data_IF_803215810850
#
_entry.id   IF_803215810850
#
_cell.length_a   1.000
_cell.length_b   1.000
_cell.length_c   1.000
_cell.angle_alpha   90.00
_cell.angle_beta   90.00
_cell.angle_gamma   90.00
#
_symmetry.space_group_name_H-M   'P 1'
#
loop_
_entity.id
_entity.type
_entity.pdbx_description
1 polymer ?
#
# COMPACT_ATOMS: atom_id res chain seq x y z
N UNK A 1 -6.38 23.82 -34.99
CA UNK A 1 -6.46 25.40 -35.63
C UNK A 1 -7.36 25.02 -36.79
N UNK A 2 -8.52 25.68 -36.82
CA UNK A 2 -9.91 25.46 -37.84
C UNK A 2 -9.62 26.80 -38.82
N UNK A 3 -8.94 27.24 -40.03
CA UNK A 3 -9.29 28.16 -40.87
C UNK A 3 -10.94 27.78 -41.47
N UNK A 4 -11.64 28.87 -41.97
CA UNK A 4 -12.91 28.96 -41.96
C UNK A 4 -12.38 29.54 -43.58
N UNK A 5 -13.05 29.40 -44.70
CA UNK A 5 -13.05 29.70 -45.81
C UNK A 5 -13.99 29.49 -46.60
N UNK A 6 -15.32 30.03 -46.65
CA UNK A 6 -16.38 29.90 -47.59
C UNK A 6 -17.26 28.55 -47.96
N UNK A 7 -18.56 29.15 -47.15
CA UNK A 7 -19.62 28.39 -46.90
C UNK A 7 -19.96 27.54 -48.65
N UNK A 8 -19.74 26.51 -48.45
CA UNK A 8 -20.82 25.26 -49.16
C UNK A 8 -20.32 23.99 -48.94
N UNK A 9 -21.21 23.45 -48.41
CA UNK A 9 -20.95 22.28 -47.89
C UNK A 9 -20.91 21.10 -49.21
N UNK A 10 -19.58 20.36 -49.44
CA UNK A 10 -19.71 19.27 -50.28
C UNK A 10 -19.07 18.29 -49.53
N UNK A 11 -20.51 17.43 -50.12
CA UNK A 11 -20.44 15.74 -49.23
C UNK A 11 -18.78 15.25 -50.50
N UNK A 12 -17.58 14.96 -49.57
CA UNK A 12 -16.54 14.48 -49.49
C UNK A 12 -17.00 12.94 -49.47
N UNK A 13 -17.85 11.85 -50.47
CA UNK A 13 -18.17 10.60 -50.22
C UNK A 13 -16.31 9.99 -50.19
N UNK A 14 -15.76 9.31 -49.38
CA UNK A 14 -14.66 8.52 -49.41
C UNK A 14 -15.10 6.89 -49.76
N UNK A 15 -14.92 6.47 -50.80
CA UNK A 15 -14.92 4.60 -50.66
C UNK A 15 -14.94 3.91 -49.84
N UNK A 16 -15.95 3.57 -49.58
CA UNK A 16 -15.67 2.07 -48.14
C UNK A 16 -14.78 0.71 -48.97
N UNK A 17 -13.62 1.50 -48.64
CA UNK A 17 -12.27 -0.22 -49.17
C UNK A 17 -12.67 -1.05 -48.07
N UNK A 18 -12.95 -1.94 -47.88
CA UNK A 18 -13.01 -2.96 -47.47
C UNK A 18 -11.84 -3.37 -46.89
N UNK A 19 -10.99 -2.86 -45.75
CA UNK A 19 -9.84 -3.93 -45.76
C UNK A 19 -9.87 -4.45 -44.25
N UNK A 20 -9.63 -5.83 -44.90
CA UNK A 20 -9.45 -6.95 -44.05
C UNK A 20 -8.27 -6.98 -43.46
N UNK A 21 -8.45 -6.27 -41.96
CA UNK A 21 -7.27 -6.47 -40.96
C UNK A 21 -6.74 -7.66 -41.11
N UNK A 22 -5.60 -8.13 -41.62
CA UNK A 22 -4.78 -9.46 -41.89
C UNK A 22 -3.62 -9.44 -40.54
N UNK A 23 -3.89 -10.13 -39.52
CA UNK A 23 -2.72 -9.94 -38.46
C UNK A 23 -1.88 -10.41 -38.97
N UNK A 24 -1.11 -8.99 -38.38
CA UNK A 24 -0.04 -8.59 -37.92
C UNK A 24 0.60 -9.42 -36.93
N UNK A 25 1.16 -10.56 -36.95
CA UNK A 25 2.43 -11.30 -35.86
C UNK A 25 3.17 -10.50 -36.06
N UNK A 26 4.16 -10.29 -35.11
CA UNK A 26 4.93 -9.64 -35.06
C UNK A 26 5.56 -8.65 -34.49
N UNK A 27 5.37 -8.06 -33.71
CA UNK A 27 6.19 -7.19 -32.62
C UNK A 27 6.59 -7.68 -31.36
N UNK A 28 7.80 -7.40 -30.50
CA UNK A 28 8.22 -8.03 -29.08
C UNK A 28 7.01 -7.68 -28.53
N UNK A 29 6.15 -7.46 -28.06
CA UNK A 29 5.26 -7.26 -27.11
C UNK A 29 6.37 -6.91 -25.20
N UNK A 30 6.25 -6.12 -25.45
CA UNK A 30 6.47 -5.70 -23.65
C UNK A 30 5.50 -5.95 -22.70
N UNK A 31 5.24 -7.15 -22.44
CA UNK A 31 4.38 -7.46 -21.33
C UNK A 31 4.85 -6.74 -19.65
N UNK A 32 3.48 -5.97 -19.78
CA UNK A 32 3.20 -4.82 -19.00
C UNK A 32 4.29 -5.62 -17.49
N UNK A 33 4.51 -4.31 -16.39
CA UNK A 33 5.56 -4.51 -15.55
C UNK A 33 4.36 -4.81 -14.62
N UNK A 34 4.36 -6.04 -13.52
CA UNK A 34 3.50 -6.71 -12.78
C UNK A 34 2.40 -5.95 -12.09
N UNK A 35 1.91 -5.55 -12.19
CA UNK A 35 0.57 -5.38 -11.18
C UNK A 35 0.27 -6.87 -10.35
N UNK A 36 0.19 -6.59 -9.19
CA UNK A 36 -0.04 -7.83 -8.58
C UNK A 36 -1.24 -8.54 -8.65
N UNK A 37 -2.37 -7.74 -9.82
CA UNK A 37 -3.52 -8.00 -10.11
C UNK A 37 -3.65 -9.24 -10.59
N UNK A 38 -3.60 -10.31 -10.55
CA UNK A 38 -4.13 -11.42 -10.72
C UNK A 38 -3.60 -13.01 -10.11
N UNK A 39 -4.72 -13.30 -9.46
CA UNK A 39 -4.88 -14.38 -8.24
C UNK A 39 -3.51 -14.49 -7.34
N UNK A 40 -3.55 -14.51 -6.41
CA UNK A 40 -2.69 -14.87 -5.18
C UNK A 40 -2.35 -16.68 -5.39
N UNK A 41 -1.77 -17.21 -6.20
CA UNK A 41 -1.72 -18.66 -6.14
C UNK A 41 -0.78 -19.02 -5.31
N UNK A 42 0.33 -18.41 -4.95
CA UNK A 42 1.15 -18.93 -3.28
C UNK A 42 0.74 -19.29 -2.25
N UNK A 43 -0.74 -17.67 -1.98
CA UNK A 43 -1.46 -17.70 -0.64
C UNK A 43 -2.15 -18.97 -0.56
N UNK A 44 -3.05 -19.52 -1.84
CA UNK A 44 -4.13 -20.44 -1.97
C UNK A 44 -3.17 -21.52 -1.55
N UNK A 45 -1.86 -21.98 -2.15
CA UNK A 45 -1.36 -22.98 -2.19
C UNK A 45 -1.04 -22.99 -0.29
N UNK A 46 -0.62 -22.05 0.04
CA UNK A 46 -0.18 -22.33 1.67
C UNK A 46 -1.52 -22.60 2.95
N UNK A 47 -2.10 -21.76 2.59
CA UNK A 47 -3.79 -21.76 2.68
C UNK A 47 -3.86 -23.46 2.71
N UNK A 48 -4.46 -24.26 1.55
CA UNK A 48 -4.65 -25.61 1.23
C UNK A 48 -3.86 -26.30 1.75
N UNK A 49 -2.59 -26.18 1.90
CA UNK A 49 -1.55 -26.99 3.24
C UNK A 49 -2.36 -26.80 4.44
N UNK A 50 -2.44 -25.57 4.90
CA UNK A 50 -2.85 -25.65 6.53
C UNK A 50 -4.10 -26.21 6.72
N UNK A 51 -4.97 -25.98 5.74
CA UNK A 51 -6.52 -26.99 5.86
C UNK A 51 -5.64 -28.82 5.49
N UNK A 52 -5.20 -28.84 5.10
CA UNK A 52 -5.13 -30.72 3.93
C UNK A 52 -4.05 -31.19 5.41
N UNK A 53 -2.89 -30.28 6.40
CA UNK A 53 -2.26 -30.65 7.45
C UNK A 53 -3.01 -30.67 8.38
N UNK A 54 -4.27 -30.56 8.54
CA UNK A 54 -5.49 -30.02 9.80
C UNK A 54 -4.74 -29.45 11.06
N UNK A 55 -3.88 -28.26 10.88
CA UNK A 55 -3.75 -27.19 11.57
C UNK A 55 -5.08 -26.02 11.82
N UNK A 56 -5.78 -25.85 10.57
CA UNK A 56 -7.24 -24.88 10.93
C UNK A 56 -7.57 -25.27 9.62
N UNK A 57 -9.58 -25.75 10.13
CA UNK A 57 -10.59 -26.03 9.15
C UNK A 57 -10.53 -24.63 8.42
N UNK A 58 -11.22 -25.11 7.25
CA UNK A 58 -11.64 -23.65 6.21
C UNK A 58 -12.28 -22.43 7.02
N UNK A 59 -13.30 -23.12 7.53
CA UNK A 59 -14.24 -21.93 8.54
C UNK A 59 -13.53 -21.44 9.36
N UNK A 60 -12.45 -21.45 10.59
CA UNK A 60 -11.87 -21.08 11.33
C UNK A 60 -10.78 -20.21 10.10
N UNK A 61 -10.31 -20.53 9.33
CA UNK A 61 -9.07 -20.11 8.21
C UNK A 61 -10.03 -18.68 7.92
N UNK A 62 -11.39 -18.48 7.62
CA UNK A 62 -11.55 -17.43 6.85
C UNK A 62 -12.18 -16.90 8.06
N UNK A 63 -12.81 -17.39 9.50
CA UNK A 63 -13.29 -16.37 10.56
C UNK A 63 -12.12 -15.45 10.91
N UNK A 64 -10.98 -15.83 11.06
CA UNK A 64 -9.46 -15.45 11.67
C UNK A 64 -9.32 -14.23 10.67
N UNK A 65 -9.27 -14.14 9.19
CA UNK A 65 -9.27 -13.57 8.04
C UNK A 65 -10.19 -12.59 8.70
N UNK A 66 -11.57 -12.57 8.70
CA UNK A 66 -12.89 -11.68 8.57
C UNK A 66 -12.50 -10.67 10.25
N UNK A 67 -12.51 -11.84 11.19
CA UNK A 67 -12.63 -10.92 12.45
C UNK A 67 -11.21 -10.34 13.05
N UNK A 68 -9.83 -10.23 12.09
CA UNK A 68 -9.02 -9.37 12.42
C UNK A 68 -9.00 -8.44 12.29
N UNK A 69 -8.45 -7.25 12.90
CA UNK A 69 -8.38 -5.75 13.29
C UNK A 69 -7.20 -5.46 12.32
N UNK A 70 -7.75 -5.33 10.91
CA UNK A 70 -6.28 -4.52 10.44
C UNK A 70 -5.82 -3.06 10.29
N UNK A 71 -6.74 -2.55 11.58
CA UNK A 71 -6.51 -0.70 11.62
C UNK A 71 -6.98 -0.25 10.84
N UNK A 72 -7.12 1.20 10.90
CA UNK A 72 -7.69 1.93 10.26
C UNK A 72 -7.67 2.67 8.68
N UNK A 73 -5.88 2.00 8.22
CA UNK A 73 -5.57 2.43 6.66
C UNK A 73 -5.93 1.52 6.02
N UNK A 74 -6.52 0.07 6.35
CA UNK A 74 -6.76 -1.15 5.49
C UNK A 74 -7.82 -1.49 6.01
N UNK A 75 -8.58 -1.13 6.70
CA UNK A 75 -10.13 -1.13 7.18
C UNK A 75 -10.94 -1.30 5.65
N UNK A 76 -10.24 -0.42 4.23
CA UNK A 76 -11.46 -0.57 3.43
C UNK A 76 -10.79 -2.00 2.51
N UNK A 77 -9.34 -2.47 2.81
CA UNK A 77 -9.03 -3.38 1.80
C UNK A 77 -9.06 -5.05 2.21
N UNK A 78 -9.78 -4.70 3.45
CA UNK A 78 -10.37 -5.89 4.38
C UNK A 78 -11.06 -7.22 2.70
N UNK A 79 -10.25 -8.54 3.27
CA UNK A 79 -11.07 -9.62 2.40
C UNK A 79 -12.14 -9.88 2.97
N UNK A 80 -13.21 -9.71 1.61
CA UNK A 80 -14.84 -9.73 1.97
C UNK A 80 -14.84 -11.44 2.43
N UNK A 81 -13.99 -12.37 2.56
CA UNK A 81 -14.31 -13.57 2.61
C UNK A 81 -13.22 -14.53 1.75
N UNK A 82 -13.10 -15.81 1.87
CA UNK A 82 -12.32 -16.62 1.03
C UNK A 82 -13.04 -17.18 -0.13
N UNK A 83 -13.33 -17.49 -1.15
CA UNK A 83 -13.30 -18.18 -1.89
C UNK A 83 -12.30 -19.61 -2.32
N UNK A 84 -12.59 -20.98 -1.94
CA UNK A 84 -11.47 -21.90 -1.87
C UNK A 84 -12.14 -22.86 -2.56
N UNK A 85 -12.86 -22.61 -3.69
CA UNK A 85 -13.20 -23.53 -5.10
C UNK A 85 -12.12 -23.98 -5.85
N UNK A 86 -12.01 -25.31 -6.18
CA UNK A 86 -11.04 -25.56 -6.49
C UNK A 86 -10.17 -25.35 -7.98
N UNK A 87 -11.56 -24.46 -8.93
CA UNK A 87 -10.89 -23.93 -10.40
C UNK A 87 -10.62 -22.25 -10.00
N UNK A 88 -10.87 -21.51 -9.37
CA UNK A 88 -11.00 -20.08 -9.13
C UNK A 88 -9.62 -19.54 -7.96
N UNK A 89 -9.35 -18.82 -7.84
CA UNK A 89 -8.20 -18.06 -6.95
C UNK A 89 -8.95 -17.64 -6.29
N UNK A 90 -8.78 -17.03 -4.57
CA UNK A 90 -9.07 -16.79 -3.57
C UNK A 90 -10.76 -16.09 -3.77
N UNK A 91 -10.72 -15.42 -4.52
CA UNK A 91 -11.88 -14.94 -5.00
C UNK A 91 -11.54 -12.89 -4.70
N UNK A 92 -10.53 -12.52 -4.01
CA UNK A 92 -9.51 -11.28 -4.09
C UNK A 92 -9.25 -10.74 -5.10
N UNK A 93 -9.19 -9.16 -5.19
CA UNK A 93 -8.67 -8.30 -5.49
C UNK A 93 -6.77 -8.58 -5.03
N UNK A 94 -6.71 -7.27 -6.47
CA UNK A 94 -5.20 -7.36 -6.24
C UNK A 94 -4.45 -6.49 -4.62
N UNK A 95 -5.31 -5.94 -4.40
CA UNK A 95 -5.37 -4.87 -3.04
C UNK A 95 -5.42 -5.12 -1.56
N UNK A 96 -6.64 -6.31 -1.93
CA UNK A 96 -7.25 -7.23 -0.77
C UNK A 96 -6.05 -8.15 -0.33
N UNK A 97 -5.56 -8.95 -1.79
CA UNK A 97 -4.49 -9.74 -1.59
C UNK A 97 -3.34 -9.37 -1.06
N UNK A 98 -2.64 -8.07 -1.08
CA UNK A 98 -1.67 -7.83 -0.48
C UNK A 98 -2.27 -7.67 0.63
N UNK A 99 -3.00 -6.83 1.17
CA UNK A 99 -3.62 -6.53 2.44
C UNK A 99 -3.43 -8.14 3.63
N UNK A 100 -4.12 -9.11 2.47
CA UNK A 100 -4.25 -10.27 3.05
C UNK A 100 -2.59 -11.20 4.00
N UNK A 101 -1.42 -10.89 2.41
CA UNK A 101 0.01 -11.60 2.57
C UNK A 101 0.26 -10.57 3.90
N UNK A 102 -0.23 -9.60 3.41
CA UNK A 102 0.68 -9.03 4.68
C UNK A 102 0.45 -9.01 6.27
N UNK A 103 -0.67 -8.74 6.69
CA UNK A 103 -1.38 -9.17 7.85
C UNK A 103 -1.09 -10.50 8.15
N UNK A 104 -1.15 -11.99 7.23
CA UNK A 104 -0.89 -13.40 7.24
C UNK A 104 0.01 -13.68 8.39
N UNK A 105 1.09 -12.94 8.81
CA UNK A 105 1.77 -13.41 9.58
C UNK A 105 1.08 -12.99 11.28
N UNK A 106 0.67 -12.09 11.10
CA UNK A 106 -0.17 -11.58 12.99
C UNK A 106 -1.53 -12.18 12.70
N UNK A 107 -1.89 -13.16 11.59
CA UNK A 107 -3.08 -13.93 11.50
C UNK A 107 -2.92 -15.06 12.08
N UNK A 108 -1.81 -15.54 11.22
CA UNK A 108 -1.68 -16.73 12.08
C UNK A 108 -0.50 -17.64 12.50
N UNK A 109 0.25 -16.51 12.61
CA UNK A 109 2.15 -17.21 13.11
C UNK A 109 1.21 -18.03 14.28
N UNK A 110 0.48 -17.75 15.39
CA UNK A 110 0.48 -18.50 16.59
C UNK A 110 -0.11 -19.50 16.22
N UNK A 111 -0.17 -20.13 15.04
CA UNK A 111 -0.78 -21.80 14.80
C UNK A 111 0.63 -22.22 14.01
N UNK A 112 1.55 -21.47 13.61
CA UNK A 112 2.75 -22.61 12.90
C UNK A 112 3.62 -22.42 13.46
N UNK A 113 4.87 -22.80 13.68
CA UNK A 113 6.00 -23.05 14.59
C UNK A 113 6.78 -22.63 13.50
N UNK A 114 7.85 -21.60 14.21
CA UNK A 114 8.62 -20.36 13.43
C UNK A 114 9.63 -21.46 11.97
N UNK A 115 9.95 -22.79 12.46
CA UNK A 115 10.45 -23.39 11.71
C UNK A 115 10.25 -24.17 10.42
N UNK A 116 8.91 -23.72 10.34
CA UNK A 116 7.68 -24.46 9.38
C UNK A 116 8.65 -24.17 7.94
N UNK A 117 8.73 -24.95 6.77
CA UNK A 117 9.31 -24.73 5.27
C UNK A 117 8.01 -23.80 4.78
N UNK A 118 6.68 -24.13 4.99
CA UNK A 118 5.84 -23.50 3.85
C UNK A 118 5.37 -21.95 4.43
N UNK A 119 5.49 -21.98 5.66
CA UNK A 119 5.68 -20.65 6.60
C UNK A 119 7.35 -19.62 5.92
N UNK A 120 8.03 -20.22 5.96
CA UNK A 120 9.31 -19.26 5.66
C UNK A 120 9.32 -19.19 4.13
N UNK A 121 7.99 -19.86 3.20
CA UNK A 121 8.34 -19.01 2.00
C UNK A 121 7.65 -18.22 1.71
N UNK A 122 6.42 -18.32 2.87
CA UNK A 122 5.54 -16.73 3.07
C UNK A 122 6.32 -15.58 3.21
N UNK A 123 7.04 -16.11 4.14
CA UNK A 123 7.97 -14.87 4.40
C UNK A 123 8.75 -14.29 3.79
N UNK A 124 9.55 -15.34 3.33
CA UNK A 124 10.57 -14.82 1.87
C UNK A 124 9.83 -14.21 0.87
N UNK A 125 8.18 -14.21 0.46
CA UNK A 125 7.94 -13.40 -0.37
C UNK A 125 7.27 -11.98 0.36
N UNK A 126 6.93 -12.19 1.61
CA UNK A 126 7.06 -10.53 2.01
C UNK A 126 7.92 -9.83 2.07
N UNK A 127 8.80 -10.36 2.47
CA UNK A 127 10.36 -9.91 2.56
C UNK A 127 10.65 -9.18 0.67
N UNK A 128 10.64 -9.80 -0.19
CA UNK A 128 10.51 -9.37 -1.58
C UNK A 128 9.58 -8.59 -1.92
N UNK A 129 8.54 -8.47 -1.39
CA UNK A 129 7.23 -7.17 -2.06
C UNK A 129 7.93 -6.22 -1.38
N UNK A 130 8.13 -6.39 0.21
CA UNK A 130 8.58 -5.38 1.37
C UNK A 130 9.71 -4.18 0.63
N UNK A 131 10.82 -4.53 0.04
CA UNK A 131 11.78 -3.84 -0.87
C UNK A 131 11.23 -3.79 -2.24
N UNK A 132 10.66 -4.45 -2.97
CA UNK A 132 10.16 -3.87 -4.60
C UNK A 132 9.12 -2.85 -4.18
N UNK A 133 8.29 -2.62 -3.26
CA UNK A 133 7.29 -1.52 -3.05
C UNK A 133 7.63 -0.44 -1.95
N UNK A 134 9.29 -0.78 -1.64
CA UNK A 134 10.15 0.67 -1.28
C UNK A 134 10.03 2.01 -1.78
N UNK A 135 9.86 3.19 -1.63
CA UNK A 135 10.02 4.23 -2.41
C UNK A 135 10.81 4.57 -3.13
N UNK A 136 12.15 3.99 -2.20
CA UNK A 136 13.43 4.06 -1.88
C UNK A 136 14.24 3.00 -1.97
N UNK A 137 15.37 2.35 -2.52
CA UNK A 137 15.94 1.40 -2.72
C UNK A 137 17.33 1.30 -2.76
N UNK A 138 17.96 1.19 -2.13
CA UNK A 138 19.74 1.09 -2.04
C UNK A 138 19.98 0.16 -2.85
N UNK A 139 21.48 0.34 -3.56
CA UNK A 139 22.02 -0.79 -4.16
C UNK A 139 22.12 -2.12 -3.26
N UNK A 140 22.73 -1.67 -2.45
CA UNK A 140 23.08 -3.01 -1.40
C UNK A 140 21.64 -3.97 -1.10
N UNK A 141 20.11 -3.48 -1.09
CA UNK A 141 18.99 -4.15 -0.66
C UNK A 141 18.69 -4.72 -2.19
N UNK A 142 19.30 -4.19 -3.24
CA UNK A 142 19.29 -4.63 -4.63
C UNK A 142 19.90 -6.33 -4.80
N UNK A 143 20.73 -6.64 -4.12
CA UNK A 143 21.63 -7.34 -4.10
C UNK A 143 21.27 -8.15 -3.08
N UNK A 144 20.95 -7.98 -2.18
CA UNK A 144 19.83 -8.74 -1.23
C UNK A 144 18.55 -9.14 -1.55
N UNK A 145 18.02 -8.64 -2.50
CA UNK A 145 16.80 -9.11 -3.60
C UNK A 145 16.76 -10.11 -3.86
N UNK A 146 18.23 -10.33 -4.63
CA UNK A 146 18.69 -11.32 -5.21
C UNK A 146 18.68 -12.36 -4.90
N UNK A 147 19.39 -12.70 -3.95
CA UNK A 147 19.70 -13.80 -2.54
C UNK A 147 18.18 -14.66 -2.51
N UNK A 148 17.19 -12.79 -2.56
CA UNK A 148 15.65 -13.73 -1.52
C UNK A 148 15.15 -14.05 -2.45
N UNK A 149 15.12 -13.75 -3.71
CA UNK A 149 14.32 -14.58 -4.75
C UNK A 149 14.90 -15.73 -5.39
N UNK A 150 16.32 -16.01 -5.03
CA UNK A 150 16.69 -17.34 -5.30
C UNK A 150 16.33 -18.36 -4.24
N UNK A 151 16.74 -17.98 -2.84
CA UNK A 151 15.75 -18.61 -1.61
C UNK A 151 14.63 -19.16 -1.62
N UNK A 152 13.67 -18.13 -2.10
CA UNK A 152 11.80 -18.21 -2.13
C UNK A 152 12.10 -19.36 -3.54
N UNK A 153 12.42 -18.94 -4.78
CA UNK A 153 12.33 -20.00 -5.84
C UNK A 153 12.75 -21.56 -5.67
N UNK A 154 14.13 -21.44 -4.99
CA UNK A 154 14.62 -23.07 -4.32
C UNK A 154 13.53 -23.70 -3.35
N UNK A 155 13.13 -22.79 -2.54
CA UNK A 155 11.96 -23.17 -1.77
C UNK A 155 11.06 -23.60 -1.87
N UNK A 156 10.26 -22.83 -3.47
CA UNK A 156 9.04 -23.16 -3.63
C UNK A 156 9.05 -24.52 -4.67
N UNK A 157 9.88 -24.75 -5.10
CA UNK A 157 10.14 -25.75 -5.95
C UNK A 157 10.64 -27.03 -5.08
N UNK A 158 11.40 -27.21 -3.70
CA UNK A 158 11.33 -28.08 -3.21
C UNK A 158 9.95 -28.64 -2.45
N UNK A 159 9.04 -27.37 -1.37
CA UNK A 159 8.04 -27.85 -1.60
C UNK A 159 6.86 -27.92 -2.75
N UNK A 160 6.98 -28.21 -3.39
CA UNK A 160 5.77 -27.70 -4.63
C UNK A 160 6.82 -28.27 -5.65
N UNK A 161 7.34 -29.65 -6.32
CA UNK A 161 8.08 -30.24 -7.19
C UNK A 161 7.53 -29.93 -8.57
N UNK A 162 6.11 -30.72 -7.97
CA UNK A 162 4.92 -30.84 -9.22
C UNK A 162 4.63 -29.93 -9.89
N UNK A 163 4.96 -28.67 -9.40
CA UNK A 163 4.26 -27.71 -10.17
C UNK A 163 5.61 -26.74 -11.12
N UNK A 164 4.82 -26.13 -12.40
CA UNK A 164 5.59 -25.56 -12.94
C UNK A 164 6.01 -24.37 -12.54
N UNK A 165 7.23 -23.43 -12.67
CA UNK A 165 7.48 -22.19 -12.31
C UNK A 165 6.28 -21.12 -13.27
N UNK A 166 5.62 -20.24 -12.86
CA UNK A 166 4.76 -19.51 -14.14
C UNK A 166 5.61 -18.06 -14.55
N UNK A 167 5.17 -17.32 -15.15
CA UNK A 167 6.45 -16.42 -16.10
C UNK A 167 6.74 -15.56 -15.26
N UNK A 168 5.54 -15.27 -13.87
CA UNK A 168 6.00 -14.28 -12.90
C UNK A 168 7.35 -14.29 -11.95
N UNK A 169 7.81 -15.61 -11.93
CA UNK A 169 8.52 -16.45 -11.09
C UNK A 169 9.53 -15.79 -12.23
N UNK A 170 9.95 -16.03 -13.25
CA UNK A 170 10.55 -15.63 -13.83
C UNK A 170 10.95 -14.13 -14.49
N UNK A 171 9.78 -13.28 -14.26
CA UNK A 171 10.07 -11.92 -14.05
C UNK A 171 10.94 -11.31 -12.70
N UNK A 172 10.70 -11.92 -11.84
CA UNK A 172 11.06 -11.45 -10.52
C UNK A 172 12.73 -11.33 -10.52
N UNK A 173 13.26 -12.27 -11.59
CA UNK A 173 14.80 -12.47 -11.41
C UNK A 173 15.36 -11.24 -11.94
N UNK A 174 14.83 -10.39 -12.95
CA UNK A 174 15.09 -9.11 -13.27
C UNK A 174 14.60 -8.01 -12.25
N UNK A 175 14.24 -8.25 -11.55
CA UNK A 175 13.74 -7.14 -10.17
C UNK A 175 15.32 -6.42 -10.15
N UNK A 176 16.03 -7.40 -9.29
CA UNK A 176 17.53 -6.32 -9.17
C UNK A 176 17.83 -5.72 -10.23
N UNK A 177 18.15 -6.08 -11.16
CA UNK A 177 18.31 -5.26 -12.48
C UNK A 177 17.58 -4.60 -12.92
N UNK A 178 16.84 -4.25 -12.85
CA UNK A 178 15.37 -3.25 -12.96
C UNK A 178 15.83 -2.19 -12.67
N UNK A 179 15.29 -2.10 -10.63
CA UNK A 179 15.64 -1.55 -10.43
C UNK A 179 17.30 -0.38 -10.26
N UNK A 180 18.24 -0.84 -10.40
CA UNK A 180 19.17 -0.44 -10.23
C UNK A 180 19.31 0.18 -11.95
N UNK A 181 18.54 0.19 -12.88
CA UNK A 181 18.47 0.78 -14.24
C UNK A 181 17.63 1.88 -14.31
N UNK A 182 16.16 1.66 -13.69
CA UNK A 182 15.01 2.43 -13.43
C UNK A 182 14.39 3.04 -12.31
N UNK A 183 15.21 2.55 -11.41
CA UNK A 183 14.86 3.41 -9.49
C UNK A 183 13.64 2.08 -9.43
N UNK A 184 13.06 2.29 -8.32
CA UNK A 184 12.19 1.59 -7.58
C UNK A 184 11.10 1.79 -8.38
N UNK A 185 10.29 0.30 -8.44
CA UNK A 185 9.50 -0.26 -9.20
C UNK A 185 8.44 0.37 -9.31
N UNK A 186 8.13 0.35 -7.62
CA UNK A 186 6.91 1.09 -6.66
C UNK A 186 6.30 2.22 -8.07
N UNK A 187 7.50 3.31 -8.34
CA UNK A 187 6.95 4.10 -9.16
C UNK A 187 6.80 3.64 -10.92
N UNK A 188 6.85 2.95 -11.57
CA UNK A 188 5.69 2.60 -12.50
C UNK A 188 5.00 1.63 -12.50
N UNK A 189 4.77 1.44 -11.41
CA UNK A 189 3.86 0.07 -11.98
C UNK A 189 2.48 0.12 -12.20
N UNK A 190 1.44 0.13 -12.52
CA UNK A 190 0.15 0.32 -13.29
C UNK A 190 -0.93 0.56 -12.46
N UNK A 191 -0.74 0.05 -11.19
CA UNK A 191 -1.73 0.27 -10.49
C UNK A 191 -2.76 1.68 -10.47
N UNK A 192 -2.62 2.75 -10.90
CA UNK A 192 -2.82 4.14 -11.42
C UNK A 192 -3.49 3.86 -12.10
N UNK A 193 -2.49 3.19 -13.56
CA UNK A 193 -3.56 3.27 -14.38
C UNK A 193 -5.17 2.05 -14.49
N UNK A 194 -4.78 1.52 -13.75
CA UNK A 194 -5.76 0.39 -13.73
C UNK A 194 -7.03 0.82 -12.87
N UNK A 195 -6.76 1.94 -11.94
CA UNK A 195 -8.01 2.79 -11.31
C UNK A 195 -8.61 3.56 -12.40
N UNK A 196 -7.99 4.23 -13.01
CA UNK A 196 -8.39 5.12 -13.96
C UNK A 196 -9.10 4.33 -15.24
N UNK A 197 -9.10 3.19 -15.35
CA UNK A 197 -10.25 2.49 -15.71
C UNK A 197 -11.40 2.23 -15.49
N UNK A 198 -11.39 2.30 -14.10
CA UNK A 198 -12.98 2.18 -13.56
C UNK A 198 -13.77 3.00 -13.93
N UNK A 199 -12.95 4.69 -13.78
CA UNK A 199 -13.95 5.94 -14.25
C UNK A 199 -14.75 5.45 -15.53
N UNK A 200 -13.77 5.16 -17.10
CA UNK A 200 -14.41 5.13 -18.04
C UNK A 200 -15.27 3.47 -17.77
N UNK A 201 -15.31 2.37 -17.20
CA UNK A 201 -16.29 1.65 -16.84
C UNK A 201 -17.55 2.06 -16.36
N UNK A 202 -17.72 2.84 -15.63
CA UNK A 202 -18.69 3.59 -15.05
C UNK A 202 -19.54 4.95 -15.83
N UNK A 203 -18.72 5.13 -16.93
CA UNK A 203 -18.93 6.35 -17.51
C UNK A 203 -19.83 5.75 -18.81
N UNK A 204 -19.98 4.47 -19.33
CA UNK A 204 -20.36 3.66 -20.44
C UNK A 204 -21.96 3.59 -19.99
N UNK A 205 -22.86 4.34 -20.27
CA UNK A 205 -24.23 4.23 -20.24
C UNK A 205 -25.11 3.88 -21.23
N UNK A 206 -24.50 4.66 -22.17
CA UNK A 206 -24.70 4.69 -23.97
C UNK A 206 -23.98 4.53 -24.95
N UNK A 207 -24.46 3.44 -25.51
CA UNK A 207 -23.77 2.21 -26.93
C UNK A 207 -23.42 3.26 -28.07
N UNK A 208 -24.03 4.39 -28.25
CA UNK A 208 -24.04 5.10 -29.71
C UNK A 208 -22.87 5.35 -29.24
N UNK A 209 -21.81 6.01 -30.19
CA UNK A 209 -20.64 7.02 -30.02
C UNK A 209 -20.17 6.85 -28.66
N UNK A 210 -19.50 5.97 -28.34
CA UNK A 210 -19.07 5.22 -27.01
C UNK A 210 -17.59 6.16 -26.63
N UNK A 211 -17.21 6.40 -27.96
CA UNK A 211 -15.72 6.65 -27.85
C UNK A 211 -15.91 8.47 -27.52
N UNK A 212 -16.82 9.83 -28.16
CA UNK A 212 -17.30 10.55 -28.16
C UNK A 212 -18.14 10.62 -26.50
N UNK A 213 -18.67 9.73 -26.05
CA UNK A 213 -18.98 10.24 -24.65
C UNK A 213 -18.19 10.02 -23.77
N UNK A 214 -17.23 9.10 -23.58
CA UNK A 214 -16.23 8.99 -22.75
C UNK A 214 -15.11 9.94 -22.81
N UNK A 215 -14.46 10.73 -24.15
CA UNK A 215 -13.96 11.89 -23.93
C UNK A 215 -14.63 13.12 -23.33
N UNK A 216 -15.87 13.35 -23.92
CA UNK A 216 -16.95 14.23 -23.35
C UNK A 216 -16.83 14.29 -21.62
N UNK A 217 -16.88 13.15 -21.08
CA UNK A 217 -17.01 12.88 -19.25
C UNK A 217 -16.07 12.96 -18.98
N UNK A 218 -14.73 12.93 -19.91
CA UNK A 218 -13.40 12.59 -19.36
C UNK A 218 -12.90 14.06 -19.62
N UNK A 219 -12.96 14.54 -20.41
CA UNK A 219 -12.95 16.08 -20.41
C UNK A 219 -13.37 17.30 -19.60
N UNK A 220 -14.41 16.75 -18.93
CA UNK A 220 -15.58 17.36 -18.00
C UNK A 220 -15.01 16.87 -16.39
N UNK A 221 -14.66 15.79 -16.46
CA UNK A 221 -13.77 15.53 -15.39
C UNK A 221 -12.25 16.21 -14.89
N UNK A 222 -11.84 16.47 -15.93
CA UNK A 222 -10.42 17.18 -15.92
C UNK A 222 -10.23 18.50 -15.88
N UNK A 223 -11.57 19.22 -15.90
CA UNK A 223 -12.13 20.45 -16.14
C UNK A 223 -12.27 20.67 -15.03
N UNK A 224 -13.07 20.01 -14.05
CA UNK A 224 -13.00 20.15 -12.68
C UNK A 224 -12.23 19.90 -11.99
N UNK A 225 -11.53 18.95 -11.98
CA UNK A 225 -9.87 18.77 -11.29
C UNK A 225 -9.15 19.72 -11.40
N UNK A 226 -8.87 20.23 -12.49
CA UNK A 226 -8.12 21.78 -12.75
C UNK A 226 -8.41 22.87 -12.09
N UNK A 227 -10.04 23.28 -12.12
CA UNK A 227 -10.64 24.40 -11.30
C UNK A 227 -10.75 24.25 -10.03
N UNK A 228 -10.47 22.56 -9.66
CA UNK A 228 -10.75 22.59 -8.11
C UNK A 228 -8.91 21.92 -7.64
N UNK A 229 -7.96 22.17 -8.21
CA UNK A 229 -6.56 21.73 -8.21
C UNK A 229 -5.87 22.95 -7.15
N UNK A 230 -6.19 22.76 -5.82
CA UNK A 230 -5.15 22.84 -5.03
C UNK A 230 -4.17 22.26 -4.93
N UNK A 231 -2.88 22.40 -5.28
CA UNK A 231 -1.61 21.50 -5.45
C UNK A 231 -1.25 21.28 -3.67
N UNK A 232 -1.96 21.77 -2.95
CA UNK A 232 -1.72 21.63 -1.60
C UNK A 232 -2.90 20.47 -1.35
N UNK A 233 -3.21 19.43 -1.17
CA UNK A 233 -4.57 18.55 -0.83
C UNK A 233 -4.58 18.76 0.54
N UNK A 234 -4.78 19.55 0.75
CA UNK A 234 -4.43 19.63 2.62
C UNK A 234 -6.25 19.89 3.16
N UNK A 235 -6.78 18.69 3.84
CA UNK A 235 -7.73 18.52 4.47
C UNK A 235 -8.09 18.16 5.72
N UNK A 236 -8.68 19.02 6.84
CA UNK A 236 -8.63 18.74 8.14
C UNK A 236 -9.92 18.35 8.76
N UNK A 237 -10.01 17.81 9.41
CA UNK A 237 -11.40 17.75 9.96
C UNK A 237 -11.51 18.90 10.99
N UNK A 238 -12.45 18.41 12.03
CA UNK A 238 -13.40 20.04 13.03
C UNK A 238 -12.04 20.35 13.90
N UNK A 239 -12.05 21.82 14.04
CA UNK A 239 -10.89 22.66 14.89
C UNK A 239 -11.53 22.79 15.97
N UNK A 240 -10.66 22.31 17.41
CA UNK A 240 -10.45 22.89 18.68
C UNK A 240 -9.57 23.67 18.85
N UNK A 241 -10.09 24.59 19.58
CA UNK A 241 -8.77 25.31 20.51
C UNK A 241 -8.38 24.76 21.99
N UNK A 242 -7.37 24.98 21.87
CA UNK A 242 -6.59 24.17 23.18
C UNK A 242 -5.75 25.45 23.98
N UNK A 243 -5.40 25.57 25.25
CA UNK A 243 -4.39 25.55 25.91
C UNK A 243 -3.05 24.49 25.39
N UNK A 244 -1.71 25.54 25.56
CA UNK A 244 -0.59 24.38 25.00
C UNK A 244 -0.80 23.83 26.42
N UNK A 245 -0.56 24.10 27.19
CA UNK A 245 -0.76 23.93 28.95
C UNK A 245 -1.22 22.78 29.44
N UNK A 246 -2.58 22.86 28.41
CA UNK A 246 -3.78 21.42 28.74
C UNK A 246 -2.93 19.94 27.95
N UNK A 247 -1.70 19.94 27.13
CA UNK A 247 -1.33 19.22 26.07
C UNK A 247 -0.16 18.88 26.88
N UNK A 248 -0.08 16.88 26.20
CA UNK A 248 0.80 15.89 26.98
C UNK A 248 1.88 16.96 25.97
N UNK A 249 2.92 17.13 26.37
CA UNK A 249 4.10 17.34 25.66
C UNK A 249 3.65 19.24 25.49
N UNK A 250 3.15 19.83 25.79
CA UNK A 250 2.74 21.32 25.87
C UNK A 250 4.21 21.93 25.12
N UNK A 251 5.20 21.53 26.52
CA UNK A 251 6.33 22.55 26.64
C UNK A 251 7.43 22.96 25.53
N UNK A 252 7.05 21.12 24.28
CA UNK A 252 7.49 20.73 23.42
C UNK A 252 7.31 21.88 22.50
N UNK A 253 5.65 22.29 22.53
CA UNK A 253 5.03 22.86 21.13
C UNK A 253 5.29 24.40 21.64
N UNK A 254 5.29 24.59 23.18
CA UNK A 254 6.50 26.30 23.51
C UNK A 254 7.44 26.35 22.79
N UNK A 255 8.70 25.49 22.60
CA UNK A 255 9.65 25.69 22.42
C UNK A 255 9.41 25.39 20.48
N UNK A 256 9.06 25.13 20.00
CA UNK A 256 9.06 24.70 18.97
C UNK A 256 8.47 26.06 18.07
N UNK A 257 7.58 26.50 18.30
CA UNK A 257 6.34 27.73 17.77
C UNK A 257 7.07 28.94 18.25
N UNK A 258 8.15 29.03 19.49
CA UNK A 258 8.37 29.95 20.04
C UNK A 258 7.32 30.95 20.71
N UNK A 259 6.41 30.44 21.48
CA UNK A 259 5.24 30.69 21.99
C UNK A 259 4.64 30.64 23.40
N UNK A 260 4.35 31.59 24.15
CA UNK A 260 3.88 31.44 25.46
C UNK A 260 2.91 30.13 25.64
N UNK A 261 3.30 29.46 26.82
CA UNK A 261 2.01 28.31 27.40
C UNK A 261 1.11 28.31 27.80
N UNK A 262 0.51 29.52 27.66
CA UNK A 262 -0.84 29.78 28.01
C UNK A 262 -1.36 30.37 26.19
N UNK A 263 -1.18 30.27 25.57
CA UNK A 263 -2.07 30.09 23.87
C UNK A 263 -2.58 29.42 23.17
N UNK A 264 -3.31 30.05 23.00
CA UNK A 264 -4.34 28.80 22.31
C UNK A 264 -3.78 28.47 20.85
N UNK A 265 -4.00 27.18 21.11
CA UNK A 265 -3.47 26.33 19.64
C UNK A 265 -4.57 25.47 18.72
N UNK A 266 -4.87 25.18 18.00
CA UNK A 266 -5.95 25.04 17.11
C UNK A 266 -5.40 23.46 16.80
N UNK A 267 -6.18 22.61 17.39
CA UNK A 267 -6.11 21.01 17.17
C UNK A 267 -7.23 20.42 15.95
N UNK A 268 -6.76 19.20 16.07
CA UNK A 268 -7.73 18.26 15.32
C UNK A 268 -7.83 16.97 15.54
N UNK A 269 -8.85 16.07 15.35
CA UNK A 269 -8.51 14.40 15.24
C UNK A 269 -7.74 14.30 14.15
N UNK A 270 -8.25 14.76 12.91
CA UNK A 270 -7.00 13.95 11.71
C UNK A 270 -7.01 14.98 10.67
N UNK A 271 -6.05 14.72 9.89
CA UNK A 271 -5.39 15.51 8.98
C UNK A 271 -5.00 15.08 7.91
N UNK A 272 -5.37 15.31 6.75
CA UNK A 272 -4.66 14.54 5.36
C UNK A 272 -4.29 15.54 3.87
N UNK A 273 -3.31 15.12 3.93
CA UNK A 273 -2.01 15.68 3.27
C UNK A 273 -1.84 15.16 2.38
N UNK A 274 -1.43 16.03 1.24
CA UNK A 274 -1.42 15.04 -0.38
C UNK A 274 -2.16 13.35 -0.35
N UNK A 275 -3.26 13.68 -0.05
CA UNK A 275 -4.00 11.90 0.12
C UNK A 275 -3.95 11.19 1.07
N UNK A 276 -2.80 11.32 1.80
CA UNK A 276 -2.47 10.35 3.34
C UNK A 276 -3.20 11.00 4.53
N UNK A 277 -3.57 10.39 5.09
CA UNK A 277 -4.79 10.77 6.35
C UNK A 277 -4.06 10.16 7.23
N UNK A 278 -3.63 11.06 8.39
CA UNK A 278 -2.79 11.25 9.43
C UNK A 278 -4.07 11.27 10.76
N UNK A 279 -3.87 10.39 11.62
CA UNK A 279 -5.31 10.56 12.90
C UNK A 279 -4.43 10.59 14.40
N UNK A 280 -5.50 10.65 15.50
CA UNK A 280 -4.60 10.51 16.66
C UNK A 280 -4.62 9.14 16.91
N UNK A 281 -3.62 8.89 17.77
CA UNK A 281 -2.68 7.41 17.97
C UNK A 281 -3.07 6.61 17.14
N UNK A 282 -2.27 7.13 15.70
CA UNK A 282 -1.49 6.48 14.70
C UNK A 282 -0.15 6.68 14.93
N UNK A 283 0.67 5.84 14.25
CA UNK A 283 2.04 5.41 14.48
C UNK A 283 3.06 5.91 13.32
N UNK A 284 4.20 7.29 13.30
CA UNK A 284 4.87 7.54 12.46
C UNK A 284 6.31 7.12 12.08
N UNK A 285 7.37 7.23 11.58
CA UNK A 285 8.51 6.55 10.97
C UNK A 285 9.12 7.76 10.97
N UNK A 286 9.99 8.41 12.48
CA UNK A 286 10.52 9.84 11.82
C UNK A 286 12.37 9.63 11.73
N UNK A 287 12.27 8.02 11.90
CA UNK A 287 14.46 7.97 11.53
C UNK A 287 14.70 6.63 11.34
N UNK A 288 15.71 6.26 11.31
CA UNK A 288 16.34 5.07 11.38
C UNK A 288 17.43 5.59 12.31
N UNK A 289 17.74 4.10 13.28
CA UNK A 289 19.18 4.08 14.13
C UNK A 289 19.39 2.95 13.72
N UNK A 290 20.49 2.47 13.32
CA UNK A 290 21.37 1.50 13.01
C UNK A 290 20.36 0.26 11.95
N UNK A 291 19.94 1.34 10.98
CA UNK A 291 18.67 0.41 10.11
C UNK A 291 17.38 0.07 10.93
N UNK A 292 16.99 0.22 12.25
CA UNK A 292 15.74 0.11 12.78
C UNK A 292 15.38 1.32 12.83
N UNK A 293 13.77 1.20 12.39
CA UNK A 293 13.18 2.62 12.36
C UNK A 293 12.49 2.98 13.94
N UNK A 294 12.81 4.24 13.70
CA UNK A 294 12.13 5.01 15.08
C UNK A 294 10.68 5.06 14.97
N UNK A 295 10.02 4.93 15.71
CA UNK A 295 8.29 4.65 15.54
C UNK A 295 8.09 5.96 16.57
N UNK A 296 7.25 6.80 16.32
CA UNK A 296 6.50 7.54 17.40
C UNK A 296 5.23 7.64 17.64
N UNK A 297 3.84 7.66 18.47
CA UNK A 297 2.24 7.62 18.67
C UNK A 297 2.08 9.34 18.29
N UNK A 298 1.74 9.50 17.60
CA UNK A 298 0.61 11.05 17.42
C UNK A 298 -0.07 10.88 18.60
N UNK A 299 0.04 12.02 19.23
CA UNK A 299 -0.80 12.40 20.45
C UNK A 299 -1.81 13.48 20.42
N UNK A 300 -1.06 14.55 18.88
CA UNK A 300 -1.88 15.86 18.84
C UNK A 300 -2.07 15.98 17.47
N UNK A 301 -2.98 16.53 16.77
CA UNK A 301 -2.57 17.01 15.07
C UNK A 301 -3.25 19.18 15.50
N UNK A 302 -1.86 19.63 15.21
CA UNK A 302 -1.77 20.92 15.60
C UNK A 302 -2.16 21.56 13.71
N UNK A 303 -2.53 22.62 13.39
CA UNK A 303 -3.17 23.56 12.21
C UNK A 303 -3.15 24.85 12.50
N UNK A 304 -1.83 24.97 11.87
CA UNK A 304 -1.46 26.01 11.66
C UNK A 304 -0.66 26.71 10.15
N UNK A 305 -1.62 27.96 10.30
CA UNK A 305 -1.16 28.77 8.48
C UNK A 305 -1.53 27.65 7.07
N UNK A 306 -2.30 26.66 7.47
CA UNK A 306 -2.58 25.81 6.19
C UNK A 306 -1.57 24.71 6.39
N UNK A 307 -0.75 24.17 7.87
CA UNK A 307 0.25 23.46 7.41
C UNK A 307 -0.01 22.28 8.81
N UNK A 308 0.10 21.52 8.94
CA UNK A 308 -0.08 20.31 10.02
C UNK A 308 1.19 20.18 10.38
N UNK A 309 1.28 19.77 11.72
CA UNK A 309 2.45 19.66 12.93
C UNK A 309 1.52 18.18 13.47
N UNK A 310 2.30 17.24 14.22
CA UNK A 310 1.68 16.17 15.06
C UNK A 310 2.44 16.58 15.78
N UNK A 311 1.94 16.36 17.25
CA UNK A 311 2.43 16.13 18.33
C UNK A 311 3.03 14.73 18.59
N UNK A 312 4.11 13.90 19.27
CA UNK A 312 4.55 12.58 18.86
C UNK A 312 4.93 12.27 20.24
N UNK A 313 4.80 11.26 20.61
CA UNK A 313 5.50 10.17 22.08
C UNK A 313 6.15 9.37 21.46
N UNK A 314 7.44 9.37 21.86
CA UNK A 314 8.88 8.13 21.80
C UNK A 314 7.58 6.84 22.21
N UNK A 315 8.09 5.85 20.93
CA UNK A 315 7.91 4.47 21.44
C UNK A 315 8.72 3.72 20.91
N UNK A 316 9.04 2.73 22.09
CA UNK A 316 10.52 1.91 22.10
C UNK A 316 10.34 1.02 20.65
N UNK A 317 11.10 0.43 20.19
CA UNK A 317 10.75 -0.24 19.23
C UNK A 317 11.53 -1.46 20.03
N UNK A 318 11.29 -2.37 20.23
CA UNK A 318 12.04 -3.97 21.38
C UNK A 318 12.87 -4.51 20.31
N UNK A 319 12.24 -4.91 19.26
CA UNK A 319 12.97 -6.01 18.05
C UNK A 319 12.21 -6.23 17.23
N UNK A 320 12.90 -6.38 15.97
CA UNK A 320 11.93 -7.26 15.19
C UNK A 320 11.61 -8.26 15.13
N UNK A 321 10.39 -8.73 15.17
CA UNK A 321 9.96 -10.64 14.85
C UNK A 321 9.48 -11.23 13.14
N UNK A 322 10.80 -12.17 12.80
CA UNK A 322 10.45 -12.22 11.85
C UNK A 322 9.69 -13.50 11.08
N UNK A 323 9.09 -13.97 12.30
CA UNK A 323 7.78 -14.85 12.51
C UNK A 323 6.85 -14.27 11.77
N UNK A 324 6.84 -12.95 12.84
CA UNK A 324 5.30 -12.15 12.89
C UNK A 324 5.91 -11.32 11.43
N UNK A 325 6.85 -10.94 10.75
CA UNK A 325 7.12 -10.34 10.23
C UNK A 325 6.73 -8.21 10.81
N UNK A 326 6.62 -8.03 11.61
CA UNK A 326 6.40 -7.35 12.43
C UNK A 326 7.03 -6.58 13.58
N UNK A 327 7.42 -4.98 13.74
CA UNK A 327 7.75 -4.69 14.61
C UNK A 327 7.17 -4.65 16.16
N UNK A 328 7.85 -5.19 17.32
CA UNK A 328 7.30 -5.70 18.35
C UNK A 328 7.57 -3.92 19.11
N UNK A 329 6.61 -3.43 19.63
CA UNK A 329 6.52 -2.13 20.37
C UNK A 329 6.25 -1.46 21.28
N UNK A 330 6.85 -1.12 22.19
CA UNK A 330 6.04 -0.56 23.58
C UNK A 330 5.57 1.11 23.83
N UNK A 331 4.75 1.40 24.33
CA UNK A 331 4.68 2.46 24.30
C UNK A 331 5.13 3.51 25.41
N UNK A 332 5.67 4.69 25.36
CA UNK A 332 6.33 5.27 26.49
C UNK A 332 5.48 7.27 26.43
N UNK A 333 5.03 7.46 27.55
CA UNK A 333 4.47 8.83 27.28
C UNK A 333 5.89 9.34 28.08
N UNK A 334 6.73 9.48 28.13
CA UNK A 334 7.85 10.28 28.78
C UNK A 334 8.55 11.52 27.69
N UNK A 335 8.91 11.06 26.04
CA UNK A 335 9.18 11.98 25.85
C UNK A 335 8.49 12.35 24.51
N UNK A 336 8.24 13.97 24.46
CA UNK A 336 7.65 14.49 23.12
C UNK A 336 8.58 15.32 22.00
N UNK A 337 7.87 15.49 21.22
CA UNK A 337 8.55 15.57 19.87
C UNK A 337 7.19 16.34 18.75
N UNK A 338 7.88 17.52 17.66
CA UNK A 338 6.65 18.16 17.11
C UNK A 338 7.69 18.13 15.62
N UNK A 339 6.56 17.11 15.18
CA UNK A 339 7.36 17.53 13.34
C UNK A 339 6.20 18.10 12.54
N UNK A 340 6.42 18.46 11.43
CA UNK A 340 6.15 18.70 10.09
C UNK A 340 5.24 17.94 9.75
N UNK A 341 4.04 17.83 9.10
CA UNK A 341 4.11 16.33 8.41
C UNK A 341 4.83 15.97 6.74
N UNK A 342 4.77 17.36 6.50
CA UNK A 342 5.90 17.70 5.21
C UNK A 342 7.09 16.97 5.40
N UNK A 343 7.68 16.74 6.69
CA UNK A 343 9.12 16.50 6.73
C UNK A 343 9.39 15.22 7.26
N UNK A 344 8.15 14.67 7.72
CA UNK A 344 8.34 13.18 7.59
C UNK A 344 8.94 12.33 6.49
N UNK A 345 9.97 11.11 6.94
CA UNK A 345 11.05 10.79 6.04
C UNK A 345 10.21 9.78 5.44
N UNK A 346 9.06 9.21 6.27
CA UNK A 346 7.79 8.08 5.96
C UNK A 346 6.76 8.78 5.68
N UNK A 347 6.13 9.18 4.55
CA UNK A 347 5.07 9.95 4.40
C UNK A 347 3.53 9.36 5.36
N UNK A 348 4.02 7.60 4.95
CA UNK A 348 2.61 6.61 5.26
C UNK A 348 2.92 6.34 7.38
N UNK A 349 1.56 6.67 7.55
CA UNK A 349 1.21 6.48 9.30
C UNK A 349 1.11 4.77 9.02
N UNK A 350 1.08 4.55 10.63
CA UNK A 350 0.74 2.92 10.73
C UNK A 350 -0.29 2.74 11.79
N UNK A 351 -0.82 1.82 11.50
CA UNK A 351 -1.89 1.13 12.66
C UNK A 351 -0.73 0.20 13.99
N UNK A 352 -1.54 0.15 15.28
CA UNK A 352 -1.25 -0.53 15.79
C UNK A 352 -2.22 -1.44 15.79
N UNK A 353 -1.01 -2.80 15.81
CA UNK A 353 -1.99 -4.11 15.70
C UNK A 353 -1.40 -4.93 16.65
N UNK A 354 -2.58 -6.28 16.51
CA UNK A 354 -1.86 -7.22 17.36
C UNK A 354 -1.83 -8.11 16.84
N UNK A 355 -1.34 -9.28 17.37
CA UNK A 355 -1.02 -10.85 17.17
C UNK A 355 -2.31 -11.57 17.93
N UNK A 356 -2.69 -12.99 16.96
CA UNK A 356 -4.40 -13.28 17.45
C UNK A 356 -3.43 -14.44 18.83
N UNK A 357 -1.96 -14.41 19.00
CA UNK A 357 -1.76 -14.92 20.45
C UNK A 357 -1.88 -14.09 21.79
N UNK A 358 -2.08 -14.69 22.79
CA UNK A 358 -2.62 -14.20 24.08
C UNK A 358 -1.86 -13.35 24.61
N UNK A 359 -0.75 -12.69 23.99
CA UNK A 359 0.18 -11.67 24.92
C UNK A 359 -0.47 -10.28 24.08
N UNK A 360 0.02 -9.54 25.28
CA UNK A 360 -0.42 -8.00 25.43
C UNK A 360 0.87 -7.30 24.41
N UNK A 361 1.34 -7.96 23.24
CA UNK A 361 2.51 -7.07 22.51
C UNK A 361 1.86 -6.75 21.29
N UNK A 362 2.46 -5.19 21.35
CA UNK A 362 2.03 -4.22 20.30
C UNK A 362 2.57 -4.40 19.10
N UNK A 363 2.28 -4.77 18.07
CA UNK A 363 3.01 -4.70 16.40
C UNK A 363 2.32 -3.36 15.94
N UNK A 364 3.51 -3.22 15.02
CA UNK A 364 3.62 -2.40 13.61
C UNK A 364 3.88 -3.26 12.78
N UNK A 365 3.24 -3.33 11.84
CA UNK A 365 3.09 -3.84 9.91
C UNK A 365 3.99 -3.08 9.33
N UNK A 366 5.06 -3.12 8.99
CA UNK A 366 6.18 -2.90 7.93
C UNK A 366 5.33 -2.64 6.80
N UNK A 367 4.64 -1.52 5.66
CA UNK A 367 4.61 -1.75 4.71
C UNK A 367 5.61 -1.98 3.20
N UNK A 368 6.41 -1.13 3.21
CA UNK A 368 7.71 -2.12 3.08
C UNK A 368 8.76 -1.44 4.03
N UNK A 369 10.35 -1.96 3.47
CA UNK A 369 11.26 -1.53 4.01
C UNK A 369 11.31 -0.09 4.08
N UNK A 370 12.18 0.18 5.22
CA UNK A 370 12.46 1.56 5.28
C UNK A 370 14.00 1.50 5.38
N UNK A 371 14.52 2.42 4.53
CA UNK A 371 15.92 2.77 4.48
C UNK A 371 15.86 4.12 5.58
#
# INVERSE_FOLDING_TARGET
>A
MVERVNGTFKKLTIPRNRVQSQRMDHQPGWRKPSSPGHKPHKLKLIFQYLVNQKYLSLESLSQRIQSFNYGYIERKNRPSGLKMDDSKGLGLNAIQSWCLVRNAPLIFGDVLERNNCYWNLLLLLIQIVNIVFSPVVTNGMTYFLKHLIKDHHKLFKSLFSEKRLIPKHHFMLHYPRCIRKIGPLLHVWCMRFEAKHHFFKRSVKNFKNITKALMNQHQRQLAYHWENFDFQRFEFGPVKKKNIDSLEGGDVLSSVFNVNAYCEVSTTNWVKNYGTEYQIGMFVCTGTNMEDPIFRKITNIIVHNEQAFILTCRVDTLYFDDHFNAYCINERADSFSVFPVMELIYYRPYDKQFSNEMCEKYYIVPHCHIV
#
